data_IF_234674780906
#
_entry.id   IF_234674780906
#
_cell.length_a   1.000
_cell.length_b   1.000
_cell.length_c   1.000
_cell.angle_alpha   90.00
_cell.angle_beta   90.00
_cell.angle_gamma   90.00
#
_symmetry.space_group_name_H-M   'P 1'
#
loop_
_entity.id
_entity.type
_entity.pdbx_description
1 polymer ?
#
# COMPACT_ATOMS: atom_id res chain seq x y z
N UNK A 1 16.68 11.72 29.06
CA UNK A 1 16.84 11.64 27.37
C UNK A 1 15.33 11.67 26.52
N UNK A 2 14.53 12.57 26.06
CA UNK A 2 13.20 12.55 25.71
C UNK A 2 13.45 11.34 24.70
N UNK A 3 11.92 9.97 24.71
CA UNK A 3 11.95 8.90 23.92
C UNK A 3 11.59 9.46 22.54
N UNK A 4 12.27 8.81 21.86
CA UNK A 4 12.12 9.40 19.77
C UNK A 4 11.81 8.45 18.98
N UNK A 5 9.93 8.42 18.57
CA UNK A 5 9.52 7.83 17.35
C UNK A 5 10.71 7.34 16.12
N UNK A 6 11.70 6.42 16.11
CA UNK A 6 12.73 6.15 14.95
C UNK A 6 11.84 5.93 13.59
N UNK A 7 12.23 6.13 12.39
CA UNK A 7 11.49 5.88 11.53
C UNK A 7 12.56 4.97 10.61
N UNK A 8 12.63 3.97 10.27
CA UNK A 8 13.52 3.06 9.41
C UNK A 8 13.86 3.81 8.25
N UNK A 9 15.08 4.09 7.52
CA UNK A 9 15.07 4.60 6.08
C UNK A 9 15.09 3.79 5.09
N UNK A 10 15.07 2.72 4.90
CA UNK A 10 14.70 1.46 3.85
C UNK A 10 13.21 1.34 4.27
N UNK A 11 12.88 1.07 5.12
CA UNK A 11 10.93 0.41 5.08
C UNK A 11 10.07 1.78 5.62
N UNK A 12 10.44 2.82 6.02
CA UNK A 12 9.84 4.10 6.07
C UNK A 12 8.72 3.72 7.62
N UNK A 13 8.83 2.30 8.11
CA UNK A 13 8.26 1.90 9.17
C UNK A 13 8.55 3.07 10.41
N UNK A 14 7.91 3.79 11.10
CA UNK A 14 8.04 4.32 12.65
C UNK A 14 7.78 3.26 13.39
N UNK A 15 8.81 2.99 14.13
CA UNK A 15 9.04 1.99 15.77
C UNK A 15 8.50 3.03 17.09
N UNK A 16 8.07 2.48 18.22
CA UNK A 16 7.85 2.93 19.45
C UNK A 16 8.71 3.61 19.97
N UNK A 17 8.50 5.02 20.52
CA UNK A 17 9.62 5.59 20.95
C UNK A 17 10.56 5.15 22.35
N UNK A 18 11.71 5.61 21.40
CA UNK A 18 13.03 5.22 22.55
C UNK A 18 14.07 5.83 22.53
N UNK A 19 15.22 5.85 23.97
CA UNK A 19 16.17 6.81 24.05
C UNK A 19 17.11 6.77 22.63
N UNK A 20 17.48 5.21 22.06
CA UNK A 20 18.17 5.12 20.92
C UNK A 20 17.79 4.22 19.47
N UNK A 21 18.59 4.94 18.75
CA UNK A 21 17.30 3.81 17.73
C UNK A 21 17.42 2.31 17.75
N UNK A 22 16.13 1.74 17.53
CA UNK A 22 16.02 0.33 17.48
C UNK A 22 17.71 -0.35 17.12
N UNK A 23 18.03 -1.36 17.52
CA UNK A 23 18.94 -2.48 16.91
C UNK A 23 18.59 -2.96 15.60
N UNK A 24 17.47 -3.64 15.16
CA UNK A 24 17.50 -3.67 13.88
C UNK A 24 15.78 -3.65 13.55
N UNK A 25 14.79 -3.45 12.50
CA UNK A 25 14.11 -3.21 11.79
C UNK A 25 13.32 -4.64 11.60
N UNK A 26 12.26 -5.28 12.40
CA UNK A 26 11.69 -6.35 12.08
C UNK A 26 10.94 -6.84 10.56
N UNK A 27 10.39 -4.92 10.27
CA UNK A 27 10.23 -5.51 9.04
C UNK A 27 11.03 -5.76 7.98
N UNK A 28 12.09 -4.92 8.09
CA UNK A 28 13.24 -5.64 7.06
C UNK A 28 13.74 -6.77 7.06
N UNK A 29 13.86 -7.45 8.10
CA UNK A 29 14.72 -8.65 8.31
C UNK A 29 13.19 -10.02 8.23
N UNK A 30 11.82 -9.47 7.81
CA UNK A 30 10.90 -10.48 7.39
C UNK A 30 11.17 -10.22 5.47
N UNK A 31 10.99 -11.61 5.41
CA UNK A 31 11.84 -12.69 4.81
C UNK A 31 11.18 -11.40 3.12
N UNK A 32 10.01 -10.63 3.29
CA UNK A 32 9.00 -10.23 2.55
C UNK A 32 9.84 -8.68 2.14
N UNK A 33 10.91 -8.12 2.64
CA UNK A 33 11.50 -7.05 2.41
C UNK A 33 13.09 -7.24 2.79
N UNK A 34 14.34 -6.55 2.88
CA UNK A 34 15.45 -6.61 3.06
C UNK A 34 15.94 -5.91 3.81
N UNK A 35 17.28 -6.46 4.45
CA UNK A 35 18.41 -5.02 5.16
C UNK A 35 19.28 -4.70 4.21
N UNK A 36 19.65 -3.41 3.94
CA UNK A 36 20.57 -2.83 3.25
C UNK A 36 22.03 -3.35 3.40
N UNK A 37 23.08 -3.37 2.30
CA UNK A 37 24.58 -4.01 2.46
C UNK A 37 25.06 -3.08 3.70
N UNK A 38 24.62 -1.54 3.34
CA UNK A 38 25.29 -0.72 4.36
C UNK A 38 24.75 -0.65 5.82
N UNK A 39 23.74 -1.63 6.23
CA UNK A 39 22.96 -1.93 7.28
C UNK A 39 22.00 -1.24 7.46
N UNK A 40 20.94 -0.90 8.56
CA UNK A 40 19.95 -0.88 9.07
C UNK A 40 20.55 0.99 9.12
N UNK A 41 20.08 1.90 8.60
CA UNK A 41 19.60 3.10 8.92
C UNK A 41 18.35 4.04 9.80
N UNK A 42 18.68 4.86 10.59
CA UNK A 42 17.21 5.56 11.34
C UNK A 42 17.40 6.90 11.05
N UNK A 43 15.65 7.62 10.94
CA UNK A 43 15.96 8.86 10.65
C UNK A 43 15.19 9.25 12.01
N UNK A 44 14.25 10.51 11.80
CA UNK A 44 12.83 10.95 12.52
C UNK A 44 12.73 11.59 11.67
N UNK A 45 11.14 12.20 12.27
CA UNK A 45 9.91 12.97 11.37
C UNK A 45 10.82 14.57 11.17
N UNK A 46 11.24 14.97 12.14
CA UNK A 46 11.77 15.84 12.18
C UNK A 46 13.26 15.90 10.85
N UNK A 47 14.24 15.47 11.06
CA UNK A 47 15.26 15.06 10.13
C UNK A 47 15.13 14.91 9.12
N UNK A 48 13.41 13.94 8.72
CA UNK A 48 13.01 13.84 7.24
C UNK A 48 12.08 15.23 6.44
N UNK A 49 11.71 15.83 7.44
CA UNK A 49 11.11 16.92 7.26
C UNK A 49 11.99 18.25 6.87
N UNK A 50 13.41 18.22 7.40
CA UNK A 50 14.09 19.08 6.88
C UNK A 50 14.20 19.16 4.92
N UNK A 51 14.16 17.70 4.16
CA UNK A 51 14.74 17.48 3.10
C UNK A 51 13.71 17.04 2.07
N UNK A 52 12.78 17.03 3.17
CA UNK A 52 11.28 15.88 2.10
C UNK A 52 10.10 17.00 2.58
N UNK A 53 9.20 16.60 1.17
CA UNK A 53 7.88 17.36 1.95
C UNK A 53 6.87 16.31 1.18
N UNK A 54 5.60 16.17 1.61
CA UNK A 54 4.30 16.19 0.49
C UNK A 54 4.19 16.65 -0.11
N UNK A 55 4.07 15.86 -1.49
CA UNK A 55 3.70 16.77 -3.10
C UNK A 55 1.80 15.70 -2.58
N UNK A 56 1.06 16.44 -3.49
CA UNK A 56 -0.18 16.23 -3.56
C UNK A 56 -0.69 16.49 -5.23
N UNK A 57 -1.68 15.05 -5.33
CA UNK A 57 -2.31 15.51 -6.87
C UNK A 57 -3.70 14.69 -7.03
N UNK A 58 -4.32 15.23 -7.57
CA UNK A 58 -5.93 14.79 -7.58
C UNK A 58 -5.48 13.07 -8.43
N UNK A 59 -6.10 12.08 -8.25
CA UNK A 59 -5.77 11.29 -9.18
C UNK A 59 -6.93 10.50 -9.57
N UNK A 60 -8.21 11.17 -9.04
CA UNK A 60 -9.95 11.11 -9.78
C UNK A 60 -10.38 11.82 -9.00
N UNK A 61 -11.00 12.31 -9.34
CA UNK A 61 -12.97 13.33 -9.31
C UNK A 61 -12.80 12.41 -7.44
N UNK A 62 -12.81 12.95 -6.35
CA UNK A 62 -12.35 12.82 -5.03
C UNK A 62 -11.49 12.16 -4.63
N UNK A 63 -10.42 11.57 -5.01
CA UNK A 63 -9.30 10.89 -4.50
C UNK A 63 -8.05 11.60 -5.00
N UNK A 64 -7.53 12.24 -3.59
CA UNK A 64 -6.14 13.00 -3.90
C UNK A 64 -5.09 11.67 -3.60
N UNK A 65 -3.96 11.64 -4.04
CA UNK A 65 -2.65 11.16 -3.60
C UNK A 65 -1.53 12.02 -2.75
N UNK A 66 -1.11 11.62 -2.07
CA UNK A 66 0.05 12.65 -1.38
C UNK A 66 1.32 11.30 -1.17
N UNK A 67 2.36 11.86 -1.56
CA UNK A 67 3.54 11.26 -1.10
C UNK A 67 4.63 12.01 -1.18
N UNK A 68 5.80 11.52 -0.17
CA UNK A 68 7.02 12.21 -0.18
C UNK A 68 7.76 12.64 -1.46
N UNK A 69 8.40 13.72 -0.92
CA UNK A 69 9.42 13.95 -1.96
C UNK A 69 10.64 15.08 -1.87
N UNK A 70 11.64 14.77 -1.89
CA UNK A 70 12.05 13.18 -3.08
C UNK A 70 11.57 12.08 -2.06
N UNK A 71 11.42 11.00 -2.88
CA UNK A 71 10.88 9.97 -2.92
C UNK A 71 11.89 9.59 -1.32
N UNK A 72 11.23 8.65 -0.70
CA UNK A 72 11.85 7.70 0.50
C UNK A 72 11.68 6.74 1.05
N UNK A 73 12.36 5.91 1.53
CA UNK A 73 12.03 4.25 1.84
C UNK A 73 11.64 3.79 0.46
N UNK A 74 10.45 3.46 0.72
CA UNK A 74 9.83 2.63 -0.80
C UNK A 74 9.31 3.17 -1.87
N UNK A 75 9.67 4.79 -1.45
CA UNK A 75 8.18 5.71 -2.34
C UNK A 75 6.73 5.64 -2.65
N UNK A 76 6.32 5.24 -1.74
CA UNK A 76 4.84 5.13 -2.33
C UNK A 76 4.21 6.28 -1.72
N UNK A 77 2.61 6.29 -2.37
CA UNK A 77 1.67 6.99 -2.20
C UNK A 77 0.78 6.66 -1.40
N UNK A 78 0.11 7.40 -0.15
CA UNK A 78 -1.75 7.51 0.40
C UNK A 78 -2.73 7.96 -0.74
N UNK A 79 -3.73 7.60 -0.32
CA UNK A 79 -4.87 8.46 -1.24
C UNK A 79 -5.86 8.76 -0.69
N UNK A 80 -6.22 9.97 -0.22
CA UNK A 80 -7.07 10.69 0.87
C UNK A 80 -8.16 10.32 -0.49
N UNK A 81 -9.71 9.72 0.02
CA UNK A 81 -10.70 9.03 -0.46
C UNK A 81 -11.51 10.31 0.38
N UNK A 82 -12.13 10.93 -0.60
CA UNK A 82 -13.61 12.55 -0.18
C UNK A 82 -14.54 11.35 -0.69
N UNK A 83 -15.35 11.46 0.95
CA UNK A 83 -17.23 11.16 0.94
C UNK A 83 -17.64 12.02 1.65
N UNK A 84 -19.47 11.99 1.07
CA UNK A 84 -20.20 13.00 1.93
C UNK A 84 -20.32 12.26 3.32
N UNK A 85 -19.83 11.23 3.89
CA UNK A 85 -19.98 10.78 5.09
C UNK A 85 -18.63 10.94 6.30
N UNK A 86 -17.47 11.46 5.35
CA UNK A 86 -15.81 11.91 5.58
C UNK A 86 -15.00 11.46 4.97
N UNK A 87 -13.44 11.52 5.16
CA UNK A 87 -12.44 11.25 4.40
C UNK A 87 -12.07 9.89 4.75
N UNK A 88 -11.66 9.45 3.95
CA UNK A 88 -10.48 7.95 4.49
C UNK A 88 -9.57 7.90 3.95
N UNK A 89 -8.27 7.92 4.49
CA UNK A 89 -6.88 7.89 4.07
C UNK A 89 -6.52 6.43 3.91
N UNK A 90 -6.26 5.76 2.64
CA UNK A 90 -5.59 4.88 2.74
C UNK A 90 -4.52 4.88 2.20
N UNK A 91 -3.67 3.65 2.80
CA UNK A 91 -2.40 3.44 2.68
C UNK A 91 -2.01 4.95 4.02
N UNK A 92 -0.51 5.05 4.15
CA UNK A 92 -0.05 5.52 5.04
C UNK A 92 1.48 6.04 4.49
N UNK A 93 1.91 7.41 4.75
CA UNK A 93 3.47 8.21 4.44
C UNK A 93 4.49 8.19 5.43
N UNK A 94 5.44 7.71 5.34
CA UNK A 94 6.50 7.68 6.71
C UNK A 94 6.91 9.70 6.99
N UNK A 95 5.95 10.72 6.94
CA UNK A 95 5.95 11.98 6.79
C UNK A 95 4.51 12.30 7.19
N UNK A 96 4.85 13.27 8.08
CA UNK A 96 3.68 14.34 8.64
C UNK A 96 4.01 15.96 8.69
N UNK A 97 4.05 16.84 7.66
CA UNK A 97 3.98 18.27 7.57
C UNK A 97 3.22 19.14 8.13
N UNK A 98 3.15 19.87 8.66
CA UNK A 98 2.14 21.34 8.81
C UNK A 98 1.64 21.96 7.98
N UNK A 99 2.24 21.81 6.90
CA UNK A 99 1.51 21.72 5.56
C UNK A 99 -0.36 21.27 5.12
N UNK A 100 0.45 20.03 5.27
CA UNK A 100 -0.36 18.58 5.02
C UNK A 100 -1.23 18.54 5.92
N UNK A 101 -1.37 18.94 7.33
CA UNK A 101 -2.32 18.65 8.40
C UNK A 101 -3.11 20.07 7.79
N UNK A 102 -2.55 21.20 7.54
CA UNK A 102 -3.62 22.41 7.58
C UNK A 102 -4.62 22.19 6.20
N UNK A 103 -3.95 21.52 5.12
CA UNK A 103 -4.47 20.73 4.05
C UNK A 103 -5.64 20.33 4.39
N UNK A 104 -5.64 19.10 4.80
CA UNK A 104 -6.49 18.05 5.19
C UNK A 104 -7.38 18.18 5.81
N UNK A 105 -7.33 19.39 6.82
CA UNK A 105 -7.54 19.59 8.02
C UNK A 105 -9.34 20.93 7.55
N UNK A 106 -8.36 21.72 6.33
CA UNK A 106 -9.29 22.69 5.32
C UNK A 106 -9.84 21.88 4.11
N UNK A 107 -9.88 20.55 4.15
CA UNK A 107 -10.96 19.70 3.18
C UNK A 107 -11.67 18.48 3.73
N UNK A 108 -11.94 18.77 5.29
CA UNK A 108 -12.79 18.25 6.31
C UNK A 108 -12.48 16.89 7.07
N UNK A 109 -10.61 16.97 7.23
CA UNK A 109 -10.13 16.16 8.25
C UNK A 109 -10.18 14.80 7.72
N UNK A 110 -9.47 13.54 8.58
CA UNK A 110 -9.61 12.45 8.38
C UNK A 110 -10.78 11.63 9.11
N UNK A 111 -11.95 10.48 8.80
CA UNK A 111 -12.51 10.24 9.67
C UNK A 111 -11.87 8.60 10.16
N UNK A 112 -11.09 7.59 9.11
CA UNK A 112 -10.26 6.84 9.40
C UNK A 112 -9.24 6.83 8.46
N UNK A 113 -7.78 6.15 9.08
CA UNK A 113 -6.96 5.47 7.97
C UNK A 113 -6.83 3.97 7.79
N UNK A 114 -7.07 3.63 6.83
CA UNK A 114 -7.14 2.19 6.40
C UNK A 114 -5.89 1.34 6.06
N UNK A 115 -5.18 0.55 6.11
CA UNK A 115 -3.56 0.69 5.83
C UNK A 115 -3.63 -0.85 5.21
N UNK A 116 -3.30 -1.17 3.79
CA UNK A 116 -3.22 -2.57 3.24
C UNK A 116 -2.18 -3.74 3.89
N UNK A 117 -1.48 -3.08 4.19
CA UNK A 117 -0.35 -4.08 4.97
C UNK A 117 0.80 -3.56 5.59
N UNK A 118 1.87 -4.45 6.10
CA UNK A 118 2.53 -3.95 7.19
C UNK A 118 3.90 -2.61 6.78
N UNK A 119 3.93 -2.81 5.45
CA UNK A 119 4.91 -2.00 4.93
C UNK A 119 4.29 -0.41 4.23
N UNK A 120 2.85 -0.19 4.69
CA UNK A 120 2.40 0.66 4.20
C UNK A 120 2.28 1.55 6.08
N UNK A 121 2.41 1.23 6.48
CA UNK A 121 1.63 1.56 8.12
C UNK A 121 2.90 2.59 8.92
N UNK A 122 4.42 2.68 8.13
CA UNK A 122 4.78 4.35 8.44
C UNK A 122 4.28 4.94 9.48
N UNK A 123 4.08 6.31 9.34
CA UNK A 123 4.27 6.96 10.34
C UNK A 123 2.48 7.27 10.89
N UNK A 124 1.35 6.19 10.75
CA UNK A 124 0.16 6.33 10.93
C UNK A 124 -0.08 6.50 12.11
N UNK A 125 0.52 6.43 13.32
CA UNK A 125 0.27 6.81 14.52
C UNK A 125 0.45 8.64 14.26
N UNK A 126 1.35 9.35 14.14
CA UNK A 126 1.42 10.37 13.83
C UNK A 126 -0.03 11.17 13.43
N UNK A 127 -0.45 10.62 12.20
CA UNK A 127 -1.69 10.65 11.73
C UNK A 127 -2.62 10.62 12.28
N UNK A 128 -2.32 9.39 12.96
CA UNK A 128 -3.92 9.76 13.54
C UNK A 128 -4.13 10.52 14.95
N UNK A 129 -2.85 10.88 15.51
CA UNK A 129 -3.24 11.89 16.55
C UNK A 129 -3.36 13.22 15.53
N UNK A 130 -2.77 13.48 14.74
CA UNK A 130 -2.95 14.51 14.27
C UNK A 130 -4.42 14.97 13.49
N UNK A 131 -4.83 14.30 13.27
CA UNK A 131 -6.22 14.14 13.17
C UNK A 131 -7.44 13.67 13.87
N UNK A 132 -7.43 12.89 15.11
CA UNK A 132 -8.02 12.15 16.22
C UNK A 132 -8.90 11.42 15.55
N UNK A 133 -8.61 10.44 14.36
CA UNK A 133 -8.90 9.29 14.20
C UNK A 133 -8.22 7.93 14.29
N UNK A 134 -9.23 6.70 13.84
CA UNK A 134 -8.47 5.54 14.42
C UNK A 134 -7.83 5.04 12.76
N UNK A 135 -6.68 4.15 12.89
CA UNK A 135 -6.51 3.61 12.36
C UNK A 135 -6.86 2.07 12.30
N UNK A 136 -7.54 1.25 11.39
CA UNK A 136 -7.98 0.61 10.76
C UNK A 136 -6.93 -0.70 10.31
N UNK A 137 -6.88 -1.69 10.90
CA UNK A 137 -5.42 -2.31 10.44
C UNK A 137 -6.05 -4.47 10.56
N UNK A 138 -5.95 -4.77 9.64
CA UNK A 138 -6.40 -6.49 9.61
C UNK A 138 -5.54 -7.46 11.14
N UNK A 139 -6.61 -7.68 11.94
CA UNK A 139 -6.01 -8.64 13.11
C UNK A 139 -4.87 -9.80 13.23
N UNK A 140 -4.93 -10.20 11.45
CA UNK A 140 -3.70 -10.85 11.22
C UNK A 140 -2.42 -10.25 11.37
N UNK A 141 -2.53 -9.37 10.93
CA UNK A 141 -1.05 -8.55 10.98
C UNK A 141 -0.63 -7.34 12.33
N UNK A 142 -0.47 -7.90 13.05
CA UNK A 142 -0.76 -7.43 14.17
C UNK A 142 0.87 -7.95 15.02
N UNK A 143 1.15 -8.51 14.61
CA UNK A 143 2.64 -9.02 15.42
C UNK A 143 3.71 -7.74 14.63
N UNK A 144 3.27 -7.67 13.32
CA UNK A 144 4.09 -6.53 12.23
C UNK A 144 4.24 -4.71 13.00
N UNK A 145 3.27 -4.88 13.97
CA UNK A 145 2.76 -3.65 14.66
C UNK A 145 4.26 -3.39 15.56
N UNK A 146 4.89 -2.07 14.77
CA UNK A 146 6.45 -1.86 15.46
C UNK A 146 6.44 -0.70 16.53
N UNK A 147 4.66 0.50 16.00
CA UNK A 147 4.33 1.05 17.47
C UNK A 147 3.06 1.01 17.41
N UNK A 148 2.70 -0.01 18.75
CA UNK A 148 1.46 0.62 19.36
C UNK A 148 0.89 1.30 19.75
N UNK A 149 -0.28 1.79 20.04
CA UNK A 149 -0.84 2.91 20.26
C UNK A 149 -2.49 2.73 20.55
N UNK A 150 -3.32 3.65 21.04
CA UNK A 150 -4.69 3.45 21.71
C UNK A 150 -5.57 3.69 20.39
N UNK A 151 -4.96 4.48 19.31
CA UNK A 151 -5.85 4.96 18.14
C UNK A 151 -5.43 3.44 17.04
N UNK A 152 -5.27 2.32 17.34
CA UNK A 152 -5.31 0.83 16.18
C UNK A 152 -6.64 0.52 16.92
N UNK A 153 -6.93 -0.04 15.78
CA UNK A 153 -8.31 -0.58 15.60
C UNK A 153 -8.49 -1.86 14.72
N UNK A 154 -8.08 -2.55 15.54
CA UNK A 154 -8.08 -4.19 14.59
C UNK A 154 -9.32 -4.90 14.20
N UNK A 155 -9.51 -5.30 13.12
CA UNK A 155 -10.31 -5.58 12.45
C UNK A 155 -10.69 -7.32 11.74
N UNK A 156 -11.56 -8.10 11.79
CA UNK A 156 -11.31 -9.45 11.62
C UNK A 156 -12.25 -10.15 10.62
N UNK A 157 -11.73 -10.95 9.77
CA UNK A 157 -12.40 -11.46 9.02
C UNK A 157 -12.44 -11.29 7.74
N UNK A 158 -13.16 -10.95 6.37
CA UNK A 158 -13.13 -10.72 5.06
C UNK A 158 -13.15 -9.47 4.53
N UNK A 159 -14.39 -8.89 5.54
CA UNK A 159 -14.74 -7.60 5.26
C UNK A 159 -14.80 -7.02 6.24
N UNK A 160 -14.70 -5.78 5.97
CA UNK A 160 -15.20 -4.46 7.27
C UNK A 160 -15.99 -3.21 6.37
N UNK A 161 -16.89 -2.81 6.92
CA UNK A 161 -17.16 -1.27 6.22
C UNK A 161 -16.76 -0.11 6.89
N UNK A 162 -15.98 0.64 6.23
CA UNK A 162 -15.24 2.03 7.07
C UNK A 162 -16.90 3.32 7.09
N UNK A 163 -17.53 3.48 5.98
CA UNK A 163 -18.86 4.30 5.77
C UNK A 163 -19.44 3.96 4.80
N UNK A 164 -20.50 4.63 4.22
CA UNK A 164 -21.48 4.53 3.37
C UNK A 164 -20.40 4.14 2.21
N UNK A 165 -20.84 2.67 1.13
CA UNK A 165 -19.93 2.66 -0.01
C UNK A 165 -18.46 2.88 0.14
N UNK A 166 -17.79 2.49 1.53
CA UNK A 166 -16.40 2.03 1.45
C UNK A 166 -15.86 1.12 2.50
N UNK A 167 -15.49 0.11 2.20
CA UNK A 167 -15.46 -1.39 2.51
C UNK A 167 -13.80 -1.91 2.40
N UNK A 168 -13.39 -2.69 3.74
CA UNK A 168 -11.92 -3.11 2.89
C UNK A 168 -12.03 -4.82 3.29
N UNK A 169 -11.64 -5.35 2.44
CA UNK A 169 -11.40 -6.81 2.11
C UNK A 169 -10.18 -7.15 2.45
N UNK A 170 -10.32 -8.33 2.92
CA UNK A 170 -8.90 -8.96 3.13
C UNK A 170 -9.04 -9.86 2.00
N UNK A 171 -7.76 -9.95 1.38
CA UNK A 171 -7.06 -10.94 0.43
C UNK A 171 -5.91 -11.65 0.46
N UNK A 172 -5.09 -11.45 1.44
CA UNK A 172 -3.98 -12.12 2.38
C UNK A 172 -2.89 -12.61 0.91
N UNK A 173 -2.16 -13.63 1.15
CA UNK A 173 -1.24 -13.20 -0.17
C UNK A 173 0.49 -12.69 0.32
N UNK A 174 0.36 -11.46 0.07
CA UNK A 174 1.67 -10.51 0.23
C UNK A 174 2.00 -10.97 2.10
N UNK A 175 0.71 -10.49 2.61
CA UNK A 175 0.68 -10.76 4.48
C UNK A 175 -0.44 -11.37 4.50
N UNK A 176 -0.71 -11.82 6.19
CA UNK A 176 -2.30 -13.10 6.55
C UNK A 176 -2.78 -12.18 5.97
N UNK A 177 -2.97 -10.41 6.44
CA UNK A 177 -4.09 -9.89 6.84
C UNK A 177 -3.67 -8.65 5.70
N UNK A 178 -3.04 -8.89 4.51
CA UNK A 178 -3.54 -8.23 3.40
C UNK A 178 -4.46 -7.50 2.83
N UNK A 179 -4.79 -5.98 2.72
CA UNK A 179 -6.23 -5.52 3.10
C UNK A 179 -5.79 -4.91 1.30
N UNK A 180 -6.94 -4.77 0.63
CA UNK A 180 -7.80 -4.17 -0.54
C UNK A 180 -8.96 -2.86 0.22
N UNK A 181 -9.31 -1.71 0.15
CA UNK A 181 -9.99 -0.59 0.30
C UNK A 181 -11.01 -0.70 -1.43
N UNK A 182 -12.72 -0.93 -1.06
CA UNK A 182 -13.60 -1.22 -2.35
C UNK A 182 -14.50 0.06 -1.62
N UNK A 183 -14.19 0.80 -3.17
CA UNK A 183 -15.27 2.22 -3.29
C UNK A 183 -16.32 1.50 -4.75
N UNK A 184 -17.78 1.22 -3.37
CA UNK A 184 -18.73 1.30 -4.11
C UNK A 184 -19.99 2.35 -4.45
N UNK A 185 -19.07 2.97 -5.71
CA UNK A 185 -19.73 4.73 -5.89
C UNK A 185 -19.42 4.61 -7.02
N UNK A 186 -20.31 5.25 -8.21
CA UNK A 186 -20.49 5.18 -9.35
C UNK A 186 -20.10 4.52 -9.81
N UNK A 187 -19.10 4.10 -11.38
CA UNK A 187 -19.03 2.58 -11.56
C UNK A 187 -18.13 1.48 -10.99
N UNK A 188 -17.60 2.54 -9.57
CA UNK A 188 -16.72 1.60 -8.59
C UNK A 188 -15.25 1.32 -8.44
N UNK A 189 -14.05 1.44 -7.32
CA UNK A 189 -12.70 1.43 -7.84
C UNK A 189 -12.45 0.65 -6.50
N UNK A 190 -11.39 -0.04 -6.61
CA UNK A 190 -10.47 -1.05 -5.38
C UNK A 190 -9.16 0.29 -5.54
N UNK A 191 -9.15 0.22 -4.41
CA UNK A 191 -7.58 0.89 -3.85
C UNK A 191 -6.75 -0.04 -3.37
N UNK A 192 -5.79 -0.57 -3.74
CA UNK A 192 -4.91 -2.70 -3.79
C UNK A 192 -4.00 -1.82 -2.93
N UNK A 193 -3.13 -0.75 -3.18
CA UNK A 193 -1.80 -0.54 -2.82
C UNK A 193 -0.38 -1.34 -3.78
N UNK A 194 -0.61 -2.38 -2.95
CA UNK A 194 0.57 -3.75 -3.79
C UNK A 194 0.11 -5.35 -3.56
N UNK A 195 -1.17 -5.08 -2.57
CA UNK A 195 -1.35 -6.66 -2.59
C UNK A 195 -2.04 -7.46 -3.94
N UNK A 196 -2.71 -6.04 -4.49
CA UNK A 196 -2.93 -6.77 -5.96
C UNK A 196 -2.19 -5.69 -6.58
N UNK A 197 -1.15 -5.96 -7.45
CA UNK A 197 -0.62 -4.53 -7.86
C UNK A 197 -0.08 -4.36 -9.28
N UNK A 198 -0.99 -3.06 -9.60
CA UNK A 198 -0.59 -2.85 -11.02
C UNK A 198 0.51 -3.09 -11.69
N UNK A 199 0.65 -3.79 -13.00
CA UNK A 199 1.59 -3.56 -13.57
C UNK A 199 2.23 -2.06 -14.64
N UNK A 200 3.39 -2.32 -14.94
CA UNK A 200 3.99 -0.56 -15.32
C UNK A 200 2.97 -0.43 -16.62
N UNK A 201 2.99 -1.37 -17.40
CA UNK A 201 1.66 -1.15 -18.77
C UNK A 201 0.39 -1.17 -18.36
N UNK A 202 0.06 -0.96 -17.29
CA UNK A 202 -1.04 0.29 -16.65
C UNK A 202 -2.18 -1.19 -17.40
N UNK A 203 -2.24 -2.32 -17.34
CA UNK A 203 -3.04 -3.32 -18.35
C UNK A 203 -3.38 -4.50 -17.00
N UNK A 204 -2.33 -4.97 -16.44
CA UNK A 204 -1.85 -5.93 -15.58
C UNK A 204 -1.78 -5.67 -14.20
N UNK A 205 -2.16 -6.82 -13.18
CA UNK A 205 -1.60 -6.81 -12.19
C UNK A 205 -1.09 -8.07 -11.89
N UNK A 206 0.28 -7.97 -10.86
CA UNK A 206 0.60 -9.30 -10.65
C UNK A 206 0.55 -9.45 -9.15
N UNK A 207 0.98 -10.25 -8.81
CA UNK A 207 0.64 -11.09 -7.05
C UNK A 207 2.13 -11.96 -6.57
N UNK A 208 2.52 -11.12 -5.82
CA UNK A 208 3.90 -11.96 -5.22
C UNK A 208 3.74 -11.73 -3.47
N UNK A 209 4.05 -12.71 -3.23
CA UNK A 209 4.48 -12.94 -1.69
C UNK A 209 5.78 -11.98 -0.86
N UNK A 210 6.61 -11.43 -1.72
CA UNK A 210 7.28 -10.85 -2.07
C UNK A 210 7.95 -9.87 -2.82
N UNK A 211 7.44 -8.72 -2.93
CA UNK A 211 7.58 -7.84 -4.28
C UNK A 211 9.04 -7.20 -4.36
N UNK A 212 9.61 -6.85 -2.97
CA UNK A 212 11.49 -6.41 -2.71
C UNK A 212 12.37 -7.59 -3.00
N UNK A 213 11.96 -8.90 -3.09
CA UNK A 213 12.90 -10.21 -3.27
C UNK A 213 12.30 -11.29 -4.26
N UNK A 214 11.51 -10.16 -5.41
CA UNK A 214 10.98 -11.13 -6.35
C UNK A 214 10.15 -12.49 -6.01
N UNK A 215 10.01 -13.04 -5.15
CA UNK A 215 8.81 -14.16 -4.31
C UNK A 215 7.77 -14.14 -5.19
N UNK A 216 7.05 -14.85 -5.88
CA UNK A 216 5.64 -14.99 -6.48
C UNK A 216 4.60 -15.39 -5.38
N UNK A 217 3.47 -15.50 -5.51
CA UNK A 217 2.61 -16.14 -4.62
C UNK A 217 2.14 -17.90 -5.19
N UNK A 218 2.03 -18.86 -4.62
CA UNK A 218 1.43 -19.75 -5.53
C UNK A 218 0.02 -19.84 -5.97
N UNK A 219 -0.39 -20.26 -7.32
CA UNK A 219 -1.39 -20.30 -7.94
C UNK A 219 -2.55 -20.56 -7.83
N UNK A 220 -2.67 -21.06 -6.97
CA UNK A 220 -3.99 -21.27 -5.72
C UNK A 220 -4.27 -20.15 -4.92
N UNK A 221 -3.35 -19.53 -4.42
CA UNK A 221 -3.72 -17.87 -3.64
C UNK A 221 -4.32 -16.92 -4.58
N UNK A 222 -3.38 -16.82 -5.99
CA UNK A 222 -3.49 -16.21 -7.20
C UNK A 222 -5.13 -16.94 -7.58
N UNK A 223 -5.17 -17.47 -7.55
CA UNK A 223 -6.65 -18.12 -7.80
C UNK A 223 -7.68 -17.88 -7.09
N UNK A 224 -7.77 -17.61 -5.97
CA UNK A 224 -8.47 -16.93 -4.21
C UNK A 224 -8.60 -15.93 -4.74
N UNK A 225 -7.45 -14.73 -4.84
CA UNK A 225 -7.89 -13.58 -4.66
C UNK A 225 -8.13 -13.32 -6.33
N UNK A 226 -8.31 -13.55 -7.35
CA UNK A 226 -8.70 -13.60 -8.41
C UNK A 226 -10.26 -13.68 -8.15
N UNK A 227 -10.90 -15.01 -7.65
CA UNK A 227 -12.01 -14.92 -7.68
C UNK A 227 -12.58 -13.61 -6.64
N UNK A 228 -12.26 -13.54 -5.59
CA UNK A 228 -12.35 -13.03 -4.24
C UNK A 228 -12.67 -10.94 -5.17
N UNK A 229 -11.58 -10.79 -6.21
CA UNK A 229 -12.14 -9.48 -6.63
C UNK A 229 -12.64 -9.94 -7.67
N UNK A 230 -13.12 -10.91 -8.64
CA UNK A 230 -14.44 -10.88 -9.84
C UNK A 230 -16.04 -10.64 -9.12
N UNK A 231 -16.20 -11.09 -7.53
CA UNK A 231 -17.03 -10.89 -6.86
C UNK A 231 -17.24 -9.08 -6.73
N UNK A 232 -16.45 -8.06 -6.52
CA UNK A 232 -16.80 -6.92 -6.78
C UNK A 232 -16.79 -6.01 -7.67
N UNK A 233 -17.28 -5.17 -7.74
CA UNK A 233 -18.27 -4.11 -8.55
C UNK A 233 -17.11 -3.04 -8.35
N UNK A 234 -16.30 -2.85 -9.75
CA UNK A 234 -15.03 -1.80 -9.99
C UNK A 234 -15.14 -1.58 -11.31
N UNK A 235 -14.60 -0.60 -11.67
CA UNK A 235 -14.02 -0.43 -13.10
C UNK A 235 -12.45 0.42 -12.96
N UNK A 236 -11.90 0.84 -11.92
CA UNK A 236 -10.87 1.47 -11.56
C UNK A 236 -10.33 0.78 -10.40
N UNK A 237 -8.18 0.62 -10.36
CA UNK A 237 -7.75 -0.07 -9.95
C UNK A 237 -6.56 1.18 -9.27
N UNK A 238 -6.44 1.25 -8.52
CA UNK A 238 -5.49 2.50 -7.87
C UNK A 238 -4.56 1.73 -6.90
N UNK A 239 -2.98 1.49 -7.54
CA UNK A 239 -1.99 0.99 -6.69
C UNK A 239 -0.97 2.21 -5.71
N UNK A 240 -0.02 1.67 -4.97
CA UNK A 240 0.46 2.64 -3.50
C UNK A 240 1.74 3.25 -4.70
N UNK A 241 1.49 3.45 -5.83
CA UNK A 241 2.90 4.92 -6.67
C UNK A 241 2.04 5.16 -7.47
N UNK A 242 2.38 6.17 -8.28
CA UNK A 242 1.59 7.80 -9.02
C UNK A 242 1.21 6.93 -10.17
N UNK A 243 2.09 6.03 -11.33
CA UNK A 243 1.48 5.69 -12.29
C UNK A 243 1.02 4.42 -12.06
N UNK A 244 0.63 4.05 -10.95
CA UNK A 244 0.32 2.20 -11.21
C UNK A 244 -1.31 2.24 -11.25
N UNK A 245 -1.50 2.81 -12.06
CA UNK A 245 -3.33 2.90 -12.48
C UNK A 245 -3.95 2.43 -13.61
N UNK A 246 -4.80 1.70 -13.34
CA UNK A 246 -6.03 1.06 -14.43
C UNK A 246 -7.11 2.09 -14.20
N UNK A 247 -7.66 2.51 -15.05
CA UNK A 247 -8.52 4.06 -14.83
C UNK A 247 -10.13 3.05 -15.11
N UNK A 248 -9.76 2.43 -16.36
CA UNK A 248 -11.14 1.93 -17.01
C UNK A 248 -10.82 0.14 -16.83
N UNK A 249 -11.63 -0.98 -17.28
CA UNK A 249 -11.45 -2.50 -17.50
C UNK A 249 -11.20 -3.43 -16.36
N UNK A 250 -11.21 -2.31 -15.41
CA UNK A 250 -10.27 -3.29 -13.80
C UNK A 250 -10.90 -4.64 -13.83
N UNK A 251 -12.14 -5.27 -13.73
CA UNK A 251 -12.29 -6.60 -13.62
C UNK A 251 -11.61 -7.28 -14.88
N UNK A 252 -12.07 -6.74 -16.13
CA UNK A 252 -11.05 -7.66 -17.27
C UNK A 252 -9.39 -7.53 -16.34
N UNK A 253 -8.88 -6.70 -16.30
CA UNK A 253 -7.57 -6.62 -15.83
C UNK A 253 -7.29 -7.77 -14.65
N UNK A 254 -7.79 -7.55 -13.72
CA UNK A 254 -8.13 -8.95 -12.52
C UNK A 254 -8.15 -10.29 -13.37
N UNK A 255 -9.30 -10.39 -14.10
CA UNK A 255 -9.05 -11.87 -15.37
C UNK A 255 -8.41 -12.29 -15.96
N UNK A 256 -7.71 -11.15 -16.54
CA UNK A 256 -6.87 -11.61 -17.67
C UNK A 256 -5.16 -12.09 -16.89
N UNK A 257 -4.87 -10.87 -16.05
CA UNK A 257 -3.73 -11.11 -15.06
C UNK A 257 -3.88 -12.90 -14.14
N UNK A 258 -4.61 -12.75 -13.74
CA UNK A 258 -4.86 -14.52 -12.72
C UNK A 258 -4.64 -15.29 -14.22
N UNK A 259 -4.97 -14.84 -15.11
CA UNK A 259 -5.04 -16.38 -16.05
C UNK A 259 -3.40 -16.24 -16.80
N UNK A 260 -3.19 -15.19 -16.81
CA UNK A 260 -1.67 -15.17 -17.38
C UNK A 260 -0.24 -15.46 -16.80
N UNK A 261 -0.85 -15.46 -14.99
CA UNK A 261 -0.18 -15.82 -14.05
C UNK A 261 0.17 -17.21 -13.94
N UNK A 262 -1.51 -17.90 -13.95
CA UNK A 262 -1.22 -19.02 -13.61
C UNK A 262 -0.81 -19.89 -15.05
N UNK A 263 -0.94 -19.56 -16.29
CA UNK A 263 -0.54 -20.24 -17.23
C UNK A 263 1.06 -20.03 -17.38
N UNK A 264 2.13 -19.11 -17.17
CA UNK A 264 2.87 -18.70 -16.58
C UNK A 264 4.20 -19.70 -15.69
N UNK A 265 2.72 -20.00 -14.52
CA UNK A 265 3.64 -21.36 -13.37
C UNK A 265 3.21 -22.55 -14.05
N UNK A 266 2.66 -23.15 -15.02
CA UNK A 266 2.30 -24.05 -15.41
C UNK A 266 2.87 -24.61 -16.75
N UNK A 267 3.44 -23.61 -17.48
CA UNK A 267 4.01 -23.55 -18.73
C UNK A 267 5.68 -23.17 -18.70
N UNK A 268 6.17 -24.18 -19.29
CA UNK A 268 7.93 -23.37 -19.67
C UNK A 268 7.21 -22.65 -20.84
N UNK A 269 8.18 -21.04 -20.66
CA UNK A 269 8.08 -20.32 -21.59
C UNK A 269 8.50 -20.93 -22.91
N UNK A 270 7.60 -20.75 -24.38
CA UNK A 270 7.94 -21.10 -25.14
C UNK A 270 8.57 -20.10 -25.91
N UNK A 271 9.84 -20.11 -25.97
CA UNK A 271 11.01 -19.49 -26.70
C UNK A 271 10.65 -19.31 -28.36
N UNK A 272 9.88 -18.53 -28.58
CA UNK A 272 10.31 -18.15 -29.99
C UNK A 272 11.72 -18.00 -30.60
N UNK A 273 11.71 -18.82 -31.35
CA UNK A 273 13.23 -18.71 -31.88
C UNK A 273 13.84 -17.75 -32.36
N UNK A 274 14.59 -16.61 -32.57
CA UNK A 274 14.39 -15.40 -32.77
C UNK A 274 14.25 -15.79 -34.36
N UNK A 275 13.45 -14.91 -34.84
CA UNK A 275 13.52 -14.83 -36.67
C UNK A 275 14.88 -14.25 -37.02
N UNK A 276 15.77 -15.51 -37.87
CA UNK A 276 17.12 -14.92 -37.88
C UNK A 276 17.32 -13.79 -38.26
N UNK A 277 18.15 -12.77 -38.06
CA UNK A 277 18.77 -11.56 -38.53
C UNK A 277 19.07 -11.76 -40.04
N UNK A 278 18.50 -11.41 -41.05
CA UNK A 278 18.91 -11.32 -42.28
C UNK A 278 20.02 -11.38 -42.37
N UNK A 279 20.85 -12.01 -43.46
CA UNK A 279 22.51 -11.91 -43.88
C UNK A 279 22.32 -10.79 -44.34
N UNK A 280 23.23 -9.67 -43.96
CA UNK A 280 24.07 -8.38 -44.22
C UNK A 280 24.12 -8.48 -45.78
N UNK A 281 23.45 -7.90 -46.43
CA UNK A 281 24.30 -7.70 -48.02
C UNK A 281 25.02 -6.71 -47.81
#
# INVERSE_FOLDING_TARGET
>A
MSATAFICATCGTQHAPSAAPPAACPICEDPRQWVPAAGQQWTTMEALARRHAIGWREVAPGILGCGVFPDFAIGQRALLVRTPAGNVLWDCVALLDPATVALVKGIGGIAAIAISHPHFYTAMVEWAHAFGCPVLLHAADRRWVMRPDPALRFWEGERHDILPGVSLHRLGGHFPGGTIMHLARGAGAILTGDIAAVAPDRRHLSFMWSFPNWVPLPGAEVARIGARLAALDFEAIYGGWWDRVIAEGGKEAVARSVARYLDALAAPPEHEAPGGFPPGG
#
